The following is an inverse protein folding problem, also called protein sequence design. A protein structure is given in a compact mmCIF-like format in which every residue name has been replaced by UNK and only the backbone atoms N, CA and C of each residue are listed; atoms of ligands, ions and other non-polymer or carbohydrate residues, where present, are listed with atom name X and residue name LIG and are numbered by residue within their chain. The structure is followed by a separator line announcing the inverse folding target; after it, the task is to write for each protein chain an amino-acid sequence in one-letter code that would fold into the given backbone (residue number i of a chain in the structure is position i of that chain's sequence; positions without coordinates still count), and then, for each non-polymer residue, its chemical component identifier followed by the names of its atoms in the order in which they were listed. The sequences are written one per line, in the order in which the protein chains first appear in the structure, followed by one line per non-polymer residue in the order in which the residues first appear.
data_IF_759497634758
#
_entry.id   IF_759497634758
#
_cell.length_a   1.000
_cell.length_b   1.000
_cell.length_c   1.000
_cell.angle_alpha   90.00
_cell.angle_beta   90.00
_cell.angle_gamma   90.00
#
_symmetry.space_group_name_H-M   'P 1'
#
loop_
_entity.id
_entity.type
_entity.pdbx_description
1 polymer ?
#
# COMPACT_ATOMS: atom_id res chain seq x y z
N UNK A 1 2.58 20.92 -30.88
CA UNK A 1 1.96 20.05 -30.54
C UNK A 1 1.58 19.67 -29.51
N UNK A 2 0.77 18.77 -29.25
CA UNK A 2 -0.02 18.40 -28.32
C UNK A 2 -0.30 16.92 -28.17
N UNK A 3 0.44 16.47 -27.36
CA UNK A 3 -0.06 14.50 -26.68
C UNK A 3 -1.02 14.96 -25.97
N UNK A 4 -2.07 14.35 -26.16
CA UNK A 4 -3.55 14.33 -25.27
C UNK A 4 -3.43 12.80 -24.68
N UNK A 5 -3.04 12.78 -23.16
CA UNK A 5 -2.90 11.93 -22.46
C UNK A 5 -3.54 12.01 -21.70
N UNK A 6 -4.73 10.44 -21.60
CA UNK A 6 -5.75 10.31 -20.40
C UNK A 6 -5.22 9.19 -19.16
N UNK A 7 -4.91 9.83 -17.82
CA UNK A 7 -4.41 9.06 -16.52
C UNK A 7 -5.58 8.93 -15.76
N UNK A 8 -5.69 8.24 -15.70
CA UNK A 8 -6.64 7.45 -14.65
C UNK A 8 -6.29 6.60 -13.52
N UNK A 9 -6.62 6.96 -12.49
CA UNK A 9 -5.90 6.32 -10.73
C UNK A 9 -7.49 5.71 -10.19
N UNK A 10 -7.72 4.59 -9.69
CA UNK A 10 -8.59 4.55 -8.92
C UNK A 10 -8.21 3.73 -7.68
N UNK A 11 -8.06 3.59 -6.24
CA UNK A 11 -7.37 3.73 -5.10
C UNK A 11 -8.50 3.09 -4.47
N UNK A 12 -8.96 1.83 -3.60
CA UNK A 12 -9.57 1.16 -2.62
C UNK A 12 -7.88 1.13 -1.25
N UNK A 13 -8.73 1.57 -0.32
CA UNK A 13 -8.82 1.14 1.18
C UNK A 13 -9.38 0.27 2.21
N UNK A 14 -9.19 -0.74 2.80
CA UNK A 14 -9.76 -1.55 3.90
C UNK A 14 -8.92 -1.21 5.00
N UNK A 15 -9.14 -0.66 6.23
CA UNK A 15 -8.08 -1.08 7.63
C UNK A 15 -9.33 -1.14 8.62
N UNK A 16 -8.86 -2.57 9.06
CA UNK A 16 -10.20 -2.77 10.33
C UNK A 16 -8.72 -3.31 11.54
N UNK A 17 -9.04 -2.41 12.62
CA UNK A 17 -8.16 -2.93 13.76
C UNK A 17 -9.02 -2.76 14.92
N UNK A 18 -8.55 -3.80 16.03
CA UNK A 18 -9.04 -4.02 17.44
C UNK A 18 -7.49 -3.72 18.18
N UNK A 19 -7.94 -2.81 19.36
CA UNK A 19 -7.07 -2.84 20.54
C UNK A 19 -7.44 -3.60 21.16
N UNK A 20 -8.51 -4.49 21.83
CA UNK A 20 -8.83 -5.03 22.26
C UNK A 20 -9.43 -6.99 21.98
N UNK A 21 -8.28 -7.83 21.08
CA UNK A 21 -8.78 -9.03 20.64
C UNK A 21 -8.58 -9.69 21.81
N UNK A 22 -7.92 -9.66 22.92
CA UNK A 22 -7.69 -10.84 24.08
C UNK A 22 -6.73 -9.79 24.90
N UNK A 23 -7.47 -10.35 26.15
CA UNK A 23 -6.90 -9.60 27.80
C UNK A 23 -5.79 -10.44 28.42
N UNK A 24 -4.82 -10.27 28.47
CA UNK A 24 -3.90 -11.01 29.23
C UNK A 24 -3.86 -10.03 30.52
N UNK A 25 -3.18 -11.24 31.32
CA UNK A 25 -2.67 -10.56 32.59
C UNK A 25 -1.12 -9.24 32.60
N UNK A 26 -0.53 -9.42 31.87
CA UNK A 26 0.39 -8.42 31.03
C UNK A 26 -0.13 -7.61 29.77
N UNK A 27 -1.71 -7.30 30.10
CA UNK A 27 -2.31 -6.05 29.07
C UNK A 27 -3.13 -6.80 28.03
N UNK A 28 -3.52 -5.36 26.93
CA UNK A 28 -4.33 -5.84 25.49
C UNK A 28 -3.67 -6.49 24.88
N UNK A 29 -4.36 -7.20 23.82
CA UNK A 29 -3.72 -7.85 22.51
C UNK A 29 -4.04 -6.59 21.70
N UNK A 30 -3.43 -6.12 20.74
CA UNK A 30 -3.96 -5.07 19.81
C UNK A 30 -4.05 -6.23 18.67
N UNK A 31 -4.52 -6.12 17.60
CA UNK A 31 -4.55 -6.24 15.80
C UNK A 31 -4.98 -5.79 15.25
N UNK A 32 -4.32 -5.60 14.03
CA UNK A 32 -5.06 -4.58 12.93
C UNK A 32 -4.58 -5.73 11.17
N UNK A 33 -5.35 -4.84 10.79
CA UNK A 33 -4.95 -5.73 9.08
C UNK A 33 -5.92 -4.87 8.22
N UNK A 34 -5.18 -4.64 7.34
CA UNK A 34 -5.88 -4.15 6.10
C UNK A 34 -5.20 -4.54 4.53
N UNK A 35 -5.68 -4.39 3.48
CA UNK A 35 -5.54 -4.34 2.07
C UNK A 35 -5.77 -2.89 1.61
N UNK A 36 -5.18 -2.95 0.18
CA UNK A 36 -5.15 -2.31 -0.49
C UNK A 36 -5.33 -2.31 -2.01
N UNK A 37 -6.39 -1.54 -3.23
CA UNK A 37 -5.98 -2.28 -4.51
C UNK A 37 -6.03 -0.93 -5.22
N UNK A 38 -5.16 -0.60 -6.30
CA UNK A 38 -5.18 0.34 -6.79
C UNK A 38 -4.20 0.18 -8.29
N UNK A 39 -5.83 0.40 -9.17
CA UNK A 39 -5.64 0.46 -10.28
C UNK A 39 -5.07 1.70 -11.32
N UNK A 40 -4.23 1.82 -12.43
CA UNK A 40 -3.20 3.00 -12.82
C UNK A 40 -3.64 2.46 -14.35
N UNK A 41 -4.42 3.68 -15.14
CA UNK A 41 -4.37 3.43 -16.78
C UNK A 41 -3.77 4.52 -17.04
N UNK A 42 -2.72 4.35 -17.77
CA UNK A 42 -2.13 5.24 -19.16
C UNK A 42 -2.05 5.26 -20.33
N UNK A 43 -2.89 5.84 -21.04
CA UNK A 43 -3.11 6.60 -22.50
C UNK A 43 -2.21 7.51 -23.45
N UNK A 44 -1.74 6.74 -23.63
CA UNK A 44 -0.88 8.01 -24.26
C UNK A 44 -0.86 8.12 -25.97
N UNK A 45 -1.40 9.28 -26.57
CA UNK A 45 -2.22 9.20 -28.00
C UNK A 45 -1.52 10.35 -28.35
N UNK A 46 -0.20 10.06 -29.26
CA UNK A 46 0.51 11.19 -30.07
C UNK A 46 -0.11 11.85 -30.81
N UNK A 47 0.29 13.25 -31.52
CA UNK A 47 0.12 13.40 -32.26
C UNK A 47 0.34 13.06 -34.20
N UNK A 48 -0.68 12.76 -35.19
CA UNK A 48 -0.10 12.06 -36.45
C UNK A 48 1.16 12.38 -37.01
N UNK A 49 1.07 13.75 -36.86
CA UNK A 49 2.58 14.35 -37.52
C UNK A 49 3.84 13.75 -36.60
N UNK A 50 3.73 13.51 -35.14
CA UNK A 50 5.01 12.92 -34.63
C UNK A 50 4.44 11.64 -34.72
N UNK A 51 3.70 10.34 -35.27
CA UNK A 51 3.37 9.10 -35.74
C UNK A 51 4.38 9.04 -36.93
N UNK A 52 4.47 10.10 -37.82
CA UNK A 52 4.66 10.13 -39.25
C UNK A 52 6.31 10.13 -39.21
N UNK A 53 6.94 10.32 -38.06
CA UNK A 53 7.81 11.23 -37.80
C UNK A 53 8.51 12.21 -38.41
N UNK A 54 7.60 13.54 -39.02
CA UNK A 54 7.66 14.61 -39.33
C UNK A 54 8.02 15.77 -38.89
N UNK A 55 8.35 15.49 -37.67
CA UNK A 55 9.00 16.39 -36.55
C UNK A 55 10.35 16.70 -36.78
N UNK A 56 11.13 17.80 -37.01
CA UNK A 56 13.07 17.61 -37.15
C UNK A 56 12.93 17.52 -35.65
N UNK A 57 13.96 17.01 -35.14
CA UNK A 57 14.63 16.57 -33.88
C UNK A 57 13.67 15.70 -32.82
N UNK A 58 12.34 15.19 -33.37
CA UNK A 58 11.79 14.19 -32.69
C UNK A 58 11.41 12.77 -33.47
N UNK A 59 12.38 11.88 -32.99
CA UNK A 59 11.82 10.37 -33.44
C UNK A 59 10.27 9.97 -33.55
N UNK A 60 9.85 9.40 -34.15
CA UNK A 60 8.61 8.86 -34.44
C UNK A 60 8.18 8.32 -33.04
N UNK A 61 6.69 8.76 -32.33
CA UNK A 61 6.16 8.81 -31.13
C UNK A 61 5.25 7.65 -31.13
N UNK A 62 5.37 6.14 -30.30
CA UNK A 62 4.48 5.12 -30.25
C UNK A 62 3.48 5.22 -29.50
N UNK A 63 2.10 5.35 -30.09
CA UNK A 63 1.36 4.77 -29.09
C UNK A 63 1.50 3.73 -28.08
N UNK A 64 1.12 4.59 -26.40
CA UNK A 64 1.47 3.78 -25.32
C UNK A 64 0.15 3.71 -24.52
N UNK A 65 -0.28 2.15 -24.30
CA UNK A 65 -1.81 2.04 -23.80
C UNK A 65 -1.05 1.03 -22.27
N UNK A 66 -0.60 1.56 -21.40
CA UNK A 66 -0.27 0.75 -20.33
C UNK A 66 -1.76 1.00 -19.20
N UNK A 67 -1.47 -0.58 -18.26
CA UNK A 67 -2.49 -0.63 -17.23
C UNK A 67 -1.61 -1.47 -15.97
N UNK A 68 -1.92 -0.77 -14.96
CA UNK A 68 -1.08 -1.81 -13.24
C UNK A 68 -2.15 -1.38 -12.82
N UNK A 69 -2.17 -2.89 -12.45
CA UNK A 69 -2.96 -3.21 -11.13
C UNK A 69 -1.72 -3.60 -10.07
N UNK A 70 -2.07 -3.06 -8.74
CA UNK A 70 -1.54 -3.51 -7.91
C UNK A 70 -2.42 -3.60 -6.41
N UNK A 71 -2.09 -4.80 -5.87
CA UNK A 71 -2.53 -5.22 -4.30
C UNK A 71 -1.62 -5.27 -3.60
N UNK A 72 -2.23 -5.06 -2.28
CA UNK A 72 -1.49 -4.86 -1.31
C UNK A 72 -2.33 -5.60 0.18
N UNK A 73 -1.68 -6.23 1.03
CA UNK A 73 -2.49 -7.00 2.23
C UNK A 73 -1.28 -6.99 3.13
N UNK A 74 -1.68 -6.03 4.21
CA UNK A 74 -1.32 -5.96 5.70
C UNK A 74 -1.81 -6.47 6.56
N UNK A 75 -1.16 -7.00 8.27
CA UNK A 75 -1.38 -7.76 8.92
C UNK A 75 -0.37 -7.10 10.66
N UNK A 76 -0.83 -6.44 11.56
CA UNK A 76 0.00 -6.09 12.51
C UNK A 76 -0.75 -6.57 13.86
N UNK A 77 0.34 -7.24 14.96
CA UNK A 77 -0.25 -7.70 16.04
C UNK A 77 0.50 -7.46 16.84
N UNK A 78 0.07 -6.72 18.21
CA UNK A 78 0.80 -6.05 19.22
C UNK A 78 0.67 -7.37 20.60
N UNK A 79 1.74 -7.90 21.22
CA UNK A 79 1.22 -8.58 22.13
C UNK A 79 2.38 -8.69 23.39
N UNK A 80 1.46 -8.30 24.85
CA UNK A 80 2.09 -7.57 25.69
C UNK A 80 2.16 -8.71 26.59
N UNK A 81 3.69 -9.46 26.72
CA UNK A 81 3.99 -10.19 27.34
C UNK A 81 4.17 -10.44 29.07
N UNK A 82 4.55 -9.12 29.27
CA UNK A 82 4.65 -9.12 30.67
C UNK A 82 3.96 -7.44 31.24
N UNK A 83 3.51 -7.24 32.18
CA UNK A 83 2.91 -6.15 32.84
C UNK A 83 3.66 -5.83 34.57
N UNK A 84 3.13 -4.88 35.12
CA UNK A 84 3.39 -4.54 36.41
C UNK A 84 2.75 -5.60 37.38
N UNK A 85 1.77 -6.33 37.00
CA UNK A 85 0.82 -7.68 37.70
C UNK A 85 2.13 -8.78 37.76
N UNK A 86 3.51 -8.71 36.88
CA UNK A 86 4.30 -9.99 36.59
C UNK A 86 5.25 -9.14 37.98
N UNK A 87 5.03 -10.42 39.11
CA UNK A 87 5.74 -10.58 40.23
C UNK A 87 7.71 -10.46 40.42
N UNK A 88 7.63 -10.76 38.69
CA UNK A 88 9.44 -11.13 39.05
C UNK A 88 10.18 -9.75 38.88
N UNK A 89 11.50 -9.81 40.07
CA UNK A 89 12.08 -8.18 39.77
C UNK A 89 12.86 -8.51 38.60
N UNK A 90 12.64 -7.32 38.03
CA UNK A 90 13.49 -6.92 36.56
C UNK A 90 12.58 -7.25 35.59
N UNK A 91 11.53 -7.37 35.48
CA UNK A 91 10.51 -7.58 34.65
C UNK A 91 9.58 -7.04 33.91
N UNK A 92 9.48 -5.81 34.32
CA UNK A 92 7.73 -4.95 34.38
C UNK A 92 7.12 -4.87 33.49
N UNK A 93 7.74 -4.54 31.67
CA UNK A 93 7.26 -4.55 30.53
C UNK A 93 8.04 -4.90 29.64
N UNK A 94 7.67 -6.26 28.80
CA UNK A 94 7.90 -6.63 27.59
C UNK A 94 6.54 -6.66 26.72
N UNK A 95 6.83 -6.16 25.38
CA UNK A 95 5.83 -5.85 24.69
C UNK A 95 6.43 -6.24 23.49
N UNK A 96 6.01 -7.20 22.49
CA UNK A 96 6.22 -7.92 21.55
C UNK A 96 5.08 -7.45 20.29
N UNK A 97 5.63 -7.25 18.78
CA UNK A 97 5.23 -6.28 17.82
C UNK A 97 5.15 -7.46 16.68
N UNK A 98 4.51 -7.77 15.87
CA UNK A 98 4.82 -8.49 14.72
C UNK A 98 4.34 -7.73 13.48
N UNK A 99 4.55 -7.62 12.30
CA UNK A 99 4.07 -7.02 11.07
C UNK A 99 4.24 -7.47 10.14
N UNK A 100 3.69 -7.83 8.64
CA UNK A 100 3.38 -8.17 7.60
C UNK A 100 3.10 -7.62 6.44
N UNK A 101 3.30 -7.18 4.96
CA UNK A 101 2.59 -7.10 4.26
C UNK A 101 3.06 -7.84 2.65
N UNK A 102 2.41 -8.28 2.08
CA UNK A 102 2.16 -8.54 0.77
C UNK A 102 2.14 -7.51 -0.37
#
# INVERSE_FOLDING_TARGET
MKVIGYEGLATLELNIYTTSLFNLPAGTVGLAFGGQFRRETLRQNPDDLLVAGDILSTGPANFTHAGRKAYALYAEASLPIFSSAFSAPGFHALEFTAAARF
#
